data_IF_035083635032
#
_entry.id   IF_035083635032
#
_cell.length_a   1.000
_cell.length_b   1.000
_cell.length_c   1.000
_cell.angle_alpha   90.00
_cell.angle_beta   90.00
_cell.angle_gamma   90.00
#
_symmetry.space_group_name_H-M   'P 1'
#
loop_
_entity.id
_entity.type
_entity.pdbx_description
1 polymer ?
#
# COMPACT_ATOMS: atom_id res chain seq x y z
N UNK A 1 9.19 1.26 4.20
CA UNK A 1 10.67 2.04 3.80
C UNK A 1 10.96 1.82 2.77
N UNK A 2 11.62 2.68 1.82
CA UNK A 2 12.18 2.40 0.25
C UNK A 2 13.33 3.18 0.57
N UNK A 3 14.06 2.99 -0.74
CA UNK A 3 15.27 3.76 -1.21
C UNK A 3 14.78 5.16 -1.94
N UNK A 4 15.74 6.07 -1.53
CA UNK A 4 15.72 7.34 -2.69
C UNK A 4 16.46 7.13 -4.08
N UNK A 5 15.48 7.41 -4.72
CA UNK A 5 16.04 6.62 -6.31
C UNK A 5 17.50 7.76 -6.41
N UNK A 6 17.17 9.21 -6.16
CA UNK A 6 17.93 10.14 -6.27
C UNK A 6 19.90 9.55 -4.99
N UNK A 7 19.06 9.93 -3.85
CA UNK A 7 20.69 9.70 -3.03
C UNK A 7 20.65 8.23 -2.38
N UNK A 8 19.75 7.17 -2.83
CA UNK A 8 19.88 6.00 -2.59
C UNK A 8 19.98 5.58 -1.01
N UNK A 9 19.59 6.70 0.17
CA UNK A 9 19.16 6.82 1.22
C UNK A 9 17.76 5.96 1.70
N UNK A 10 17.60 5.64 2.85
CA UNK A 10 16.61 4.71 3.51
C UNK A 10 15.91 6.17 3.57
N UNK A 11 14.08 6.11 3.16
CA UNK A 11 13.57 6.92 3.72
C UNK A 11 12.24 5.99 4.18
N UNK A 12 11.35 6.93 4.60
CA UNK A 12 10.11 6.46 4.91
C UNK A 12 9.18 5.91 3.82
N UNK A 13 8.26 5.01 3.90
CA UNK A 13 7.79 4.53 2.78
C UNK A 13 6.51 5.65 2.55
N UNK A 14 6.20 6.70 3.71
CA UNK A 14 5.05 7.66 3.32
C UNK A 14 5.69 9.15 2.89
N UNK A 15 6.52 9.16 3.02
CA UNK A 15 8.03 10.31 2.76
C UNK A 15 7.04 11.15 1.40
N UNK A 16 6.61 12.15 1.56
CA UNK A 16 6.39 12.94 0.47
C UNK A 16 7.89 13.79 -0.95
N UNK A 17 8.41 14.01 -0.33
CA UNK A 17 9.90 14.70 -0.51
C UNK A 17 10.76 13.68 0.56
N UNK A 18 12.07 13.36 -0.31
CA UNK A 18 13.21 12.91 0.29
C UNK A 18 13.48 13.90 1.31
N UNK A 19 13.70 13.36 2.83
CA UNK A 19 14.07 14.55 3.85
C UNK A 19 15.55 15.12 3.72
N UNK A 20 16.69 14.17 3.04
CA UNK A 20 17.88 14.48 3.02
C UNK A 20 17.99 14.97 1.53
N UNK A 21 17.87 14.87 0.61
CA UNK A 21 17.62 15.31 -0.61
C UNK A 21 16.80 16.64 -1.41
N UNK A 22 15.90 16.46 -0.80
CA UNK A 22 14.10 16.88 -1.22
C UNK A 22 13.89 16.75 -2.35
N UNK A 23 14.53 15.37 -3.18
CA UNK A 23 13.82 15.23 -4.13
C UNK A 23 12.29 14.52 -4.35
N UNK A 24 11.19 15.13 -4.78
CA UNK A 24 9.86 14.79 -4.09
C UNK A 24 9.83 12.95 -4.83
N UNK A 25 9.06 11.95 -3.77
CA UNK A 25 9.04 10.92 -3.99
C UNK A 25 7.78 10.15 -4.63
N UNK A 26 6.92 11.31 -4.28
CA UNK A 26 5.20 10.98 -4.60
C UNK A 26 4.38 12.36 -5.37
N UNK A 27 3.60 11.99 -5.70
CA UNK A 27 2.66 13.19 -6.49
C UNK A 27 2.12 13.67 -5.32
N UNK A 28 2.09 15.18 -5.46
CA UNK A 28 1.22 16.28 -5.07
C UNK A 28 0.57 16.25 -3.48
N UNK A 29 1.62 16.13 -2.73
CA UNK A 29 1.33 15.95 -1.48
C UNK A 29 0.71 14.85 -0.54
N UNK A 30 0.06 13.88 -1.33
CA UNK A 30 -0.35 12.19 -0.90
C UNK A 30 0.15 11.80 -0.33
N UNK A 31 0.33 10.80 0.49
CA UNK A 31 1.29 9.33 0.72
C UNK A 31 0.93 8.22 0.31
N UNK A 32 0.02 7.84 -0.62
CA UNK A 32 -1.34 7.03 -0.86
C UNK A 32 -0.65 6.79 -2.48
N UNK A 33 0.38 7.69 -3.05
CA UNK A 33 0.01 7.76 -4.64
C UNK A 33 1.40 7.85 -5.21
N UNK A 34 2.27 6.77 -6.01
CA UNK A 34 3.69 6.53 -6.27
C UNK A 34 3.21 7.98 -7.38
N UNK A 35 4.75 8.27 -7.66
CA UNK A 35 4.97 9.24 -8.64
C UNK A 35 5.92 7.88 -9.83
N UNK A 36 5.70 7.89 -11.28
CA UNK A 36 6.46 7.10 -11.88
C UNK A 36 6.72 8.33 -12.73
N UNK A 37 8.23 8.02 -13.16
CA UNK A 37 9.01 8.78 -14.18
C UNK A 37 9.81 8.32 -14.91
N UNK A 38 9.88 8.50 -16.54
CA UNK A 38 10.77 8.29 -17.15
C UNK A 38 12.02 8.47 -17.00
N UNK A 39 13.28 7.68 -17.47
CA UNK A 39 14.58 7.63 -17.62
C UNK A 39 14.86 8.50 -18.42
N UNK A 40 14.86 9.45 -18.29
CA UNK A 40 15.28 10.76 -19.04
C UNK A 40 14.01 11.59 -19.96
N UNK A 41 14.43 11.73 -21.49
CA UNK A 41 13.58 12.20 -22.22
C UNK A 41 12.08 11.61 -22.93
N UNK A 42 12.18 10.61 -22.60
CA UNK A 42 10.92 9.41 -23.28
C UNK A 42 9.67 9.48 -22.49
N UNK A 43 8.82 9.34 -23.02
CA UNK A 43 7.19 9.45 -23.46
C UNK A 43 7.09 8.24 -22.00
N UNK A 44 6.72 8.79 -20.93
CA UNK A 44 5.85 7.61 -19.76
C UNK A 44 4.79 7.04 -20.92
N UNK A 45 4.04 7.77 -21.57
CA UNK A 45 2.55 7.21 -22.12
C UNK A 45 3.06 6.00 -23.42
N UNK A 46 4.32 5.88 -24.03
CA UNK A 46 4.58 5.13 -25.16
C UNK A 46 4.59 3.76 -24.89
N UNK A 47 4.55 3.18 -23.22
CA UNK A 47 4.72 2.01 -22.91
C UNK A 47 3.71 1.49 -21.87
N UNK A 48 3.00 2.67 -21.49
CA UNK A 48 1.30 2.58 -20.80
C UNK A 48 -0.12 1.19 -21.25
N UNK A 49 0.14 0.77 -20.28
CA UNK A 49 -1.26 -0.06 -21.00
C UNK A 49 -2.83 0.74 -21.23
N UNK A 50 -2.56 1.75 -20.22
CA UNK A 50 -3.95 2.98 -20.49
C UNK A 50 -3.46 4.01 -21.85
N UNK A 51 -2.52 3.59 -22.48
CA UNK A 51 -2.34 4.57 -23.93
C UNK A 51 -2.90 3.70 -24.82
N UNK A 52 -2.37 2.00 -24.76
CA UNK A 52 -2.57 1.87 -25.85
C UNK A 52 -3.82 1.25 -26.28
N UNK A 53 -4.63 1.18 -24.66
CA UNK A 53 -6.54 1.04 -24.73
C UNK A 53 -7.25 1.93 -24.81
N UNK A 54 -6.59 3.44 -25.68
CA UNK A 54 -7.44 4.79 -25.30
C UNK A 54 -7.92 5.03 -24.25
N UNK A 55 -7.96 4.72 -23.03
CA UNK A 55 -8.86 4.50 -21.57
C UNK A 55 -7.90 5.84 -20.73
N UNK A 56 -6.86 6.35 -21.05
CA UNK A 56 -6.57 7.47 -20.22
C UNK A 56 -6.84 8.69 -20.59
N UNK A 57 -7.06 9.45 -19.56
CA UNK A 57 -7.67 10.94 -19.62
C UNK A 57 -6.50 11.77 -19.43
N UNK A 58 -5.81 11.42 -18.97
CA UNK A 58 -4.33 12.41 -18.42
C UNK A 58 -4.18 13.79 -19.19
N UNK A 59 -4.38 14.54 -18.91
CA UNK A 59 -3.83 16.13 -19.34
C UNK A 59 -2.20 16.09 -20.21
N UNK A 60 -1.41 15.64 -19.63
CA UNK A 60 -0.22 15.54 -20.32
C UNK A 60 -0.16 14.50 -21.62
N UNK A 61 -0.90 13.54 -21.64
CA UNK A 61 -0.94 12.99 -23.20
C UNK A 61 -0.78 12.92 -24.34
N UNK A 62 0.23 12.78 -25.12
CA UNK A 62 0.94 12.19 -24.97
C UNK A 62 2.64 11.82 -24.32
N UNK A 63 3.06 13.38 -23.72
CA UNK A 63 4.18 13.60 -23.35
C UNK A 63 4.25 13.67 -22.24
N UNK A 64 3.79 12.92 -21.41
CA UNK A 64 3.64 12.96 -19.89
C UNK A 64 4.92 12.38 -19.81
N UNK A 65 6.05 12.72 -19.07
CA UNK A 65 7.23 12.07 -18.32
C UNK A 65 7.21 12.00 -16.58
N UNK A 66 6.10 12.54 -15.93
CA UNK A 66 5.35 11.92 -15.00
C UNK A 66 4.21 11.64 -14.68
N UNK A 67 3.94 10.45 -14.42
CA UNK A 67 2.13 10.23 -14.25
C UNK A 67 2.26 8.92 -12.93
N UNK A 68 0.93 9.32 -12.20
CA UNK A 68 0.35 8.63 -11.21
C UNK A 68 -0.32 7.83 -11.12
N UNK A 69 -0.96 7.46 -12.93
CA UNK A 69 -1.69 6.29 -13.14
C UNK A 69 -1.03 5.47 -14.22
N UNK A 70 0.71 5.84 -14.45
CA UNK A 70 1.55 4.62 -15.30
C UNK A 70 1.63 3.37 -14.78
N UNK A 71 0.73 2.41 -15.59
CA UNK A 71 1.04 1.58 -15.89
C UNK A 71 1.56 0.54 -17.10
N UNK A 72 3.13 -0.25 -16.65
CA UNK A 72 3.53 -0.95 -17.90
C UNK A 72 2.80 -2.03 -18.41
N UNK A 73 2.68 -2.11 -20.09
CA UNK A 73 1.85 -2.77 -20.45
C UNK A 73 3.14 -4.14 -20.69
N UNK A 74 4.71 -4.23 -20.70
CA UNK A 74 5.35 -5.31 -20.43
C UNK A 74 4.93 -6.41 -19.12
N UNK A 75 4.76 -5.27 -18.09
CA UNK A 75 4.47 -5.75 -16.58
C UNK A 75 3.12 -6.85 -16.49
N UNK A 76 2.79 -7.98 -15.95
CA UNK A 76 1.77 -8.15 -15.94
C UNK A 76 1.25 -7.78 -14.74
N UNK A 77 -0.35 -7.62 -14.68
CA UNK A 77 -1.10 -7.03 -14.29
C UNK A 77 -1.20 -7.58 -12.61
N UNK A 78 0.18 -7.70 -11.73
CA UNK A 78 -0.16 -8.36 -10.70
C UNK A 78 -0.82 -7.19 -9.53
N UNK A 79 -1.58 -7.49 -9.32
CA UNK A 79 -2.34 -7.02 -8.02
C UNK A 79 -1.62 -6.89 -7.01
N UNK A 80 -0.31 -6.39 -6.73
CA UNK A 80 0.24 -6.03 -5.13
C UNK A 80 -0.64 -6.64 -4.56
N UNK A 81 -0.72 -8.23 -3.76
CA UNK A 81 -1.23 -8.48 -2.78
C UNK A 81 -0.62 -7.57 -1.55
N UNK A 82 -1.74 -6.56 -1.13
CA UNK A 82 -1.56 -5.87 0.00
C UNK A 82 -0.74 -6.96 1.31
N UNK A 83 0.45 -7.23 1.38
CA UNK A 83 1.05 -8.41 2.30
C UNK A 83 0.29 -7.97 3.68
N UNK A 84 -0.78 -9.00 4.10
CA UNK A 84 -1.06 -8.70 5.55
C UNK A 84 0.30 -8.83 6.91
N UNK A 85 0.97 -7.66 6.80
CA UNK A 85 1.90 -7.47 7.53
C UNK A 85 1.23 -7.94 9.39
N UNK A 86 1.02 -9.54 10.01
CA UNK A 86 0.69 -9.65 11.12
C UNK A 86 -0.74 -10.06 11.06
N UNK A 87 -0.88 -11.47 10.12
CA UNK A 87 -2.11 -11.68 10.44
C UNK A 87 -2.60 -12.90 11.83
N UNK A 88 -1.90 -13.21 12.53
CA UNK A 88 -2.31 -13.73 13.53
C UNK A 88 -3.08 -12.91 14.85
N UNK A 89 -2.16 -11.84 15.17
CA UNK A 89 -2.53 -10.87 16.47
C UNK A 89 -3.98 -10.22 15.98
N UNK A 90 -3.76 -9.84 14.59
CA UNK A 90 -4.92 -9.18 14.50
C UNK A 90 -6.35 -9.61 14.39
N UNK A 91 -6.17 -10.50 14.26
CA UNK A 91 -7.66 -11.87 13.48
C UNK A 91 -8.19 -12.35 15.09
N UNK A 92 -7.10 -12.53 16.07
CA UNK A 92 -7.39 -12.87 17.32
C UNK A 92 -8.58 -11.74 17.68
N UNK A 93 -7.53 -10.40 17.90
CA UNK A 93 -8.24 -9.46 18.23
C UNK A 93 -9.43 -8.51 17.98
N UNK A 94 -10.06 -9.46 16.73
CA UNK A 94 -11.05 -8.86 15.25
C UNK A 94 -11.95 -10.29 16.28
N UNK A 95 -11.63 -11.05 16.14
CA UNK A 95 -12.45 -12.73 16.68
C UNK A 95 -12.92 -12.24 18.25
N UNK A 96 -11.88 -11.78 19.08
CA UNK A 96 -12.09 -11.81 20.32
C UNK A 96 -13.46 -10.43 20.51
N UNK A 97 -13.42 -9.07 20.07
CA UNK A 97 -14.01 -7.98 20.17
C UNK A 97 -15.80 -8.79 19.48
N UNK A 98 -15.46 -9.62 18.55
CA UNK A 98 -17.04 -9.97 17.80
C UNK A 98 -17.38 -11.37 18.49
N UNK A 99 -16.86 -12.08 19.90
CA UNK A 99 -17.00 -13.09 19.98
C UNK A 99 -17.46 -12.88 21.82
N UNK A 100 -16.73 -11.73 22.63
CA UNK A 100 -16.99 -10.82 23.56
C UNK A 100 -17.45 -11.45 25.01
N UNK A 101 -18.81 -11.91 24.14
CA UNK A 101 -19.90 -12.54 25.14
C UNK A 101 -19.54 -14.15 25.41
N UNK A 102 -19.56 -14.43 24.42
CA UNK A 102 -19.47 -15.88 24.87
C UNK A 102 -18.05 -16.39 25.52
N UNK A 103 -17.20 -15.15 25.32
CA UNK A 103 -16.19 -15.73 25.91
C UNK A 103 -16.59 -15.56 27.51
N UNK A 104 -16.99 -14.08 27.80
CA UNK A 104 -17.13 -14.09 29.07
C UNK A 104 -18.24 -15.58 29.57
N UNK A 105 -19.55 -15.68 28.98
CA UNK A 105 -19.73 -16.95 29.05
C UNK A 105 -19.56 -18.16 29.55
N UNK A 106 -18.43 -18.39 28.46
CA UNK A 106 -17.82 -19.52 28.78
C UNK A 106 -16.86 -19.63 30.24
N UNK A 107 -16.49 -18.31 30.55
CA UNK A 107 -15.09 -17.74 31.54
C UNK A 107 -16.16 -18.12 32.63
N UNK A 108 -17.35 -17.88 32.99
CA UNK A 108 -18.13 -17.76 33.84
C UNK A 108 -18.83 -19.22 34.03
N UNK A 109 -18.90 -20.08 33.54
CA UNK A 109 -19.45 -21.48 33.37
C UNK A 109 -18.03 -21.98 33.84
N UNK A 110 -16.28 -21.89 33.39
CA UNK A 110 -15.38 -22.74 33.97
C UNK A 110 -15.43 -22.20 35.45
N UNK A 111 -15.52 -21.24 36.28
CA UNK A 111 -15.71 -20.73 37.06
C UNK A 111 -16.25 -21.50 38.17
N UNK A 112 -17.82 -21.74 37.65
CA UNK A 112 -18.74 -22.28 38.29
C UNK A 112 -19.00 -23.78 38.81
N UNK A 113 -17.75 -24.17 37.08
CA UNK A 113 -17.38 -26.15 37.37
C UNK A 113 -16.42 -26.01 38.63
N UNK A 114 -15.42 -24.74 38.15
CA UNK A 114 -13.81 -25.24 38.98
C UNK A 114 -14.53 -25.31 40.75
N UNK A 115 -15.08 -24.28 41.12
CA UNK A 115 -16.07 -23.77 42.20
C UNK A 115 -17.21 -25.51 42.98
N UNK A 116 -17.37 -26.23 41.85
CA UNK A 116 -18.25 -27.23 42.44
C UNK A 116 -17.60 -28.24 42.59
N UNK A 117 -15.92 -28.59 42.17
CA UNK A 117 -15.06 -29.70 41.98
C UNK A 117 -14.21 -29.18 43.33
N UNK A 118 -14.08 -28.03 43.70
CA UNK A 118 -13.70 -27.49 45.29
C UNK A 118 -14.17 -28.01 46.23
#
# INVERSE_FOLDING_TARGET
MSHCPRCHQLVDSQAVNCPHCQYQLKAFGHPGIPLYRSSGKESLCETCLYHEDDTCNFPQRPFAQECTLYQNRSEPLISTPIKPQQALSVTIKIWLQQNLVWVVVFGLLIVSFILTLL
#
